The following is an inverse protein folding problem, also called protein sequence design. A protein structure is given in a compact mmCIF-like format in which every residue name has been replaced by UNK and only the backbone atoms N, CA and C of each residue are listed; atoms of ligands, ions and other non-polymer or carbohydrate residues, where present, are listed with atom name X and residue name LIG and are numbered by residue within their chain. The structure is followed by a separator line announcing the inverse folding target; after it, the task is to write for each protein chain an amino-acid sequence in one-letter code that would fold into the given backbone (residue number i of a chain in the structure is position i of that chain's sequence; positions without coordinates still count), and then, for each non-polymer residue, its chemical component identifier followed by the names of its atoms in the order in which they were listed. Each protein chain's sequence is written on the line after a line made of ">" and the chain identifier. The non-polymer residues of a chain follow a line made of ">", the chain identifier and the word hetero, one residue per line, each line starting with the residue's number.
data_IF_804920137030
#
_entry.id   IF_804920137030
#
_cell.length_a   1.000
_cell.length_b   1.000
_cell.length_c   1.000
_cell.angle_alpha   90.00
_cell.angle_beta   90.00
_cell.angle_gamma   90.00
#
_symmetry.space_group_name_H-M   'P 1'
#
loop_
_entity.id
_entity.type
_entity.pdbx_description
1 polymer ?
#
# COMPACT_ATOMS: atom_id res chain seq x y z
N UNK A 1 -24.25 16.65 -72.52
CA UNK A 1 -24.39 17.56 -71.36
C UNK A 1 -23.92 16.40 -70.24
N UNK A 2 -23.12 15.64 -69.28
CA UNK A 2 -23.15 15.15 -68.27
C UNK A 2 -23.48 15.67 -67.35
N UNK A 3 -24.14 14.71 -66.55
CA UNK A 3 -24.36 15.47 -64.83
C UNK A 3 -22.99 15.13 -63.86
N UNK A 4 -22.22 15.84 -62.62
CA UNK A 4 -21.84 15.52 -62.18
C UNK A 4 -22.05 15.05 -60.64
N UNK A 5 -21.82 13.46 -60.52
CA UNK A 5 -21.80 13.06 -58.95
C UNK A 5 -21.28 13.10 -58.09
N UNK A 6 -21.46 14.19 -57.69
CA UNK A 6 -20.35 14.44 -56.16
C UNK A 6 -20.70 13.14 -55.27
N UNK A 7 -19.30 12.57 -54.99
CA UNK A 7 -19.32 11.54 -54.30
C UNK A 7 -19.37 11.93 -52.87
N UNK A 8 -19.70 11.49 -51.59
CA UNK A 8 -19.52 11.82 -50.60
C UNK A 8 -18.57 11.02 -49.60
N UNK A 9 -17.92 11.64 -49.15
CA UNK A 9 -16.38 11.08 -48.30
C UNK A 9 -17.45 10.28 -46.83
N UNK A 10 -17.12 9.30 -46.92
CA UNK A 10 -18.21 8.33 -45.48
C UNK A 10 -17.51 8.62 -44.41
N UNK A 11 -15.88 9.54 -44.46
CA UNK A 11 -15.32 9.43 -42.82
C UNK A 11 -15.32 10.59 -42.01
N UNK A 12 -16.34 11.61 -42.56
CA UNK A 12 -16.44 13.13 -41.85
C UNK A 12 -17.54 12.94 -40.64
N UNK A 13 -17.67 12.53 -39.73
CA UNK A 13 -18.25 11.55 -38.46
C UNK A 13 -17.89 11.07 -37.32
N UNK A 14 -16.58 10.40 -37.39
CA UNK A 14 -16.89 9.83 -36.03
C UNK A 14 -16.48 10.72 -35.08
N UNK A 15 -17.55 10.87 -33.58
CA UNK A 15 -17.01 11.22 -32.73
C UNK A 15 -15.65 10.88 -31.66
N UNK A 16 -15.09 11.61 -31.64
CA UNK A 16 -13.89 10.89 -30.85
C UNK A 16 -14.31 10.26 -29.56
N UNK A 17 -14.11 9.22 -28.88
CA UNK A 17 -14.23 8.52 -27.77
C UNK A 17 -13.86 9.05 -26.68
N UNK A 18 -14.43 9.71 -25.25
CA UNK A 18 -13.85 10.46 -24.36
C UNK A 18 -12.33 9.78 -23.94
N UNK A 19 -12.38 8.84 -24.20
CA UNK A 19 -11.19 7.53 -23.83
C UNK A 19 -9.93 8.07 -24.51
N UNK A 20 -10.14 8.84 -25.87
CA UNK A 20 -9.39 8.59 -26.91
C UNK A 20 -8.56 10.36 -26.87
N UNK A 21 -9.33 11.26 -26.21
CA UNK A 21 -9.37 12.82 -26.09
C UNK A 21 -8.25 12.75 -24.26
N UNK A 22 -8.53 11.70 -23.59
CA UNK A 22 -7.99 11.64 -21.94
C UNK A 22 -6.33 10.97 -22.75
N UNK A 23 -5.96 9.81 -24.12
CA UNK A 23 -5.00 9.18 -24.38
C UNK A 23 -4.17 10.52 -25.06
N UNK A 24 -5.17 11.12 -25.85
CA UNK A 24 -4.21 12.49 -26.91
C UNK A 24 -3.77 13.55 -25.55
N UNK A 25 -4.69 13.55 -24.79
CA UNK A 25 -4.20 14.88 -23.54
C UNK A 25 -3.08 14.70 -23.09
N UNK A 26 -2.96 13.32 -22.60
CA UNK A 26 -1.82 12.99 -21.74
C UNK A 26 -0.59 12.49 -22.51
N UNK A 27 -0.79 12.35 -23.95
CA UNK A 27 0.63 12.08 -24.86
C UNK A 27 1.19 13.45 -25.10
N UNK A 28 -0.14 14.74 -25.18
CA UNK A 28 0.28 16.21 -25.44
C UNK A 28 0.76 16.60 -24.10
N UNK A 29 0.24 16.31 -22.98
CA UNK A 29 1.07 16.86 -21.55
C UNK A 29 2.33 16.59 -21.56
N UNK A 30 2.56 15.19 -21.69
CA UNK A 30 3.99 14.43 -22.08
C UNK A 30 5.08 15.30 -23.21
N UNK A 31 4.21 15.66 -24.09
CA UNK A 31 5.32 16.17 -24.94
C UNK A 31 5.35 17.82 -25.11
N UNK A 32 4.77 18.30 -23.86
CA UNK A 32 5.03 20.05 -23.68
C UNK A 32 6.34 20.54 -22.42
N UNK A 33 7.08 18.93 -21.78
CA UNK A 33 7.81 19.30 -20.74
C UNK A 33 9.02 18.14 -21.32
N UNK A 34 9.88 18.80 -21.81
CA UNK A 34 10.96 18.57 -23.02
C UNK A 34 12.13 17.31 -22.55
N UNK A 35 11.13 16.61 -21.18
CA UNK A 35 12.59 15.46 -20.57
C UNK A 35 11.46 14.16 -21.35
N UNK A 36 11.62 13.50 -22.15
CA UNK A 36 11.27 12.15 -21.84
C UNK A 36 10.97 11.84 -20.72
N UNK A 37 9.30 11.21 -19.50
CA UNK A 37 9.30 10.33 -18.59
C UNK A 37 9.84 8.90 -18.94
N UNK A 38 10.85 9.16 -18.25
CA UNK A 38 11.02 7.84 -17.98
C UNK A 38 10.27 7.39 -16.81
N UNK A 39 9.59 6.25 -17.00
CA UNK A 39 8.91 5.41 -15.85
C UNK A 39 9.83 4.19 -15.37
N UNK A 40 10.91 3.95 -16.29
CA UNK A 40 11.82 2.94 -15.73
C UNK A 40 12.64 3.47 -14.46
N UNK A 41 12.99 2.86 -13.42
CA UNK A 41 13.76 3.20 -12.27
C UNK A 41 15.21 3.07 -12.68
N UNK A 42 15.78 4.16 -12.45
CA UNK A 42 17.23 4.21 -12.73
C UNK A 42 18.31 3.40 -12.03
N UNK A 43 19.53 3.87 -12.79
CA UNK A 43 20.65 2.53 -12.14
C UNK A 43 20.62 2.04 -10.82
N UNK A 44 20.68 3.16 -10.00
CA UNK A 44 21.16 3.50 -8.74
C UNK A 44 19.72 2.87 -7.88
N UNK A 45 18.34 3.23 -8.09
CA UNK A 45 17.40 2.48 -7.97
C UNK A 45 17.32 0.93 -7.99
N UNK A 46 17.66 0.27 -9.53
CA UNK A 46 17.95 -1.11 -9.79
C UNK A 46 19.29 -1.61 -8.73
N UNK A 47 20.14 -1.11 -8.53
CA UNK A 47 21.06 -1.69 -7.30
C UNK A 47 20.16 -1.43 -6.61
N UNK A 48 19.53 -0.67 -5.98
CA UNK A 48 19.17 -0.65 -4.29
C UNK A 48 17.61 -1.92 -4.34
N UNK A 49 17.20 -2.13 -5.74
CA UNK A 49 16.63 -3.39 -5.39
C UNK A 49 17.47 -4.55 -5.55
N UNK A 50 17.92 -4.94 -6.57
CA UNK A 50 19.38 -5.92 -6.38
C UNK A 50 19.93 -6.47 -4.54
N UNK A 51 20.07 -5.13 -3.90
CA UNK A 51 20.60 -5.37 -2.57
C UNK A 51 19.30 -5.43 -1.68
N UNK A 52 18.34 -4.95 -1.79
CA UNK A 52 17.25 -5.46 -0.80
C UNK A 52 16.85 -6.95 -1.27
N UNK A 53 16.47 -7.49 -2.68
CA UNK A 53 15.93 -9.02 -2.86
C UNK A 53 17.29 -9.57 -2.34
N UNK A 54 18.39 -9.66 -1.97
CA UNK A 54 19.98 -9.92 -1.78
C UNK A 54 19.60 -10.17 -0.18
N UNK A 55 19.25 -9.18 0.73
CA UNK A 55 18.87 -9.09 2.10
C UNK A 55 17.61 -9.78 2.64
N UNK A 56 16.71 -9.81 1.57
CA UNK A 56 15.44 -9.70 2.16
C UNK A 56 15.51 -11.67 1.85
N UNK A 57 16.05 -12.22 0.57
CA UNK A 57 16.30 -13.94 0.44
C UNK A 57 17.24 -14.37 1.52
N UNK A 58 17.91 -13.75 2.06
CA UNK A 58 18.45 -13.76 3.66
C UNK A 58 17.86 -14.11 4.78
N UNK A 59 17.37 -13.01 5.30
CA UNK A 59 16.66 -12.47 6.10
C UNK A 59 15.15 -12.85 6.48
N UNK A 60 14.56 -12.87 5.48
CA UNK A 60 12.99 -12.78 5.18
C UNK A 60 13.11 -14.32 4.62
N UNK A 61 12.91 -15.06 4.42
CA UNK A 61 12.34 -16.49 3.64
C UNK A 61 10.91 -16.57 4.03
N UNK A 62 10.64 -17.40 3.12
CA UNK A 62 8.76 -18.04 4.01
C UNK A 62 8.71 -17.95 5.49
N UNK A 63 9.98 -19.33 5.63
CA UNK A 63 10.19 -19.91 7.18
C UNK A 63 10.00 -18.65 8.24
N UNK A 64 10.61 -17.25 7.76
CA UNK A 64 10.22 -16.17 9.00
C UNK A 64 8.95 -16.08 9.09
N UNK A 65 8.08 -16.12 8.04
CA UNK A 65 6.30 -15.36 8.16
C UNK A 65 6.09 -16.44 9.04
N UNK A 66 6.19 -17.72 8.53
CA UNK A 66 5.80 -19.39 8.96
C UNK A 66 6.04 -19.58 10.54
N UNK A 67 7.55 -18.55 10.99
CA UNK A 67 7.83 -18.72 12.61
C UNK A 67 6.71 -17.72 12.97
N UNK A 68 6.71 -16.38 12.72
CA UNK A 68 5.49 -15.56 13.22
C UNK A 68 4.41 -16.11 13.69
N UNK A 69 3.79 -16.56 12.95
CA UNK A 69 2.32 -17.34 12.23
C UNK A 69 1.91 -18.34 13.56
N UNK A 70 3.12 -19.59 13.61
CA UNK A 70 3.49 -20.29 14.40
C UNK A 70 3.39 -20.00 16.23
N UNK A 71 4.26 -19.36 16.38
CA UNK A 71 4.62 -18.55 17.37
C UNK A 71 3.37 -17.98 18.07
N UNK A 72 2.63 -16.88 17.41
CA UNK A 72 1.95 -15.90 17.36
C UNK A 72 1.85 -14.68 17.97
N UNK A 73 4.09 -14.33 17.18
CA UNK A 73 4.06 -13.12 17.95
C UNK A 73 3.87 -12.02 16.79
N UNK A 74 3.41 -10.75 17.25
CA UNK A 74 2.93 -9.32 16.55
C UNK A 74 3.51 -9.23 14.65
N UNK A 75 5.03 -9.70 15.22
CA UNK A 75 5.96 -9.21 13.82
C UNK A 75 7.55 -10.45 14.35
N UNK A 76 8.27 -10.18 13.41
CA UNK A 76 9.54 -10.38 13.58
C UNK A 76 10.98 -9.38 13.86
N UNK A 77 11.18 -9.56 15.60
CA UNK A 77 11.81 -8.56 15.77
C UNK A 77 13.14 -8.40 15.30
N UNK A 78 14.31 -9.23 15.09
CA UNK A 78 15.56 -9.79 14.71
C UNK A 78 15.24 -8.58 13.18
N UNK A 79 14.46 -9.29 12.63
CA UNK A 79 14.24 -8.95 11.06
C UNK A 79 14.01 -7.06 11.16
N UNK A 80 12.93 -7.09 11.83
CA UNK A 80 12.75 -5.14 12.28
C UNK A 80 14.36 -4.50 12.44
N UNK A 81 15.13 -4.73 13.44
CA UNK A 81 16.22 -4.34 13.91
C UNK A 81 17.20 -4.61 12.64
N UNK A 82 17.30 -5.34 11.82
CA UNK A 82 17.94 -5.23 10.45
C UNK A 82 17.57 -4.37 9.53
N UNK A 83 16.13 -4.44 9.51
CA UNK A 83 15.70 -2.92 8.24
C UNK A 83 15.69 -1.69 8.76
N UNK A 84 15.64 -1.75 9.98
CA UNK A 84 16.44 -0.40 10.60
C UNK A 84 17.89 0.13 10.31
N UNK A 85 18.88 -0.92 10.72
CA UNK A 85 19.90 -0.75 10.83
C UNK A 85 20.10 -1.05 9.08
N UNK A 86 19.57 -0.73 7.68
CA UNK A 86 19.81 -1.04 6.84
C UNK A 86 19.29 0.58 6.48
N UNK A 87 18.21 0.97 7.19
CA UNK A 87 18.28 2.87 7.10
C UNK A 87 16.90 3.08 6.86
N UNK A 88 16.01 1.27 6.15
CA UNK A 88 14.91 2.11 5.59
C UNK A 88 13.41 2.37 5.78
N UNK A 89 13.58 2.28 7.09
CA UNK A 89 13.11 2.88 8.09
C UNK A 89 13.01 4.70 8.12
N UNK A 90 14.28 5.50 7.50
CA UNK A 90 14.62 6.37 7.81
C UNK A 90 14.24 7.17 6.01
N UNK A 91 14.14 6.16 5.27
CA UNK A 91 14.28 6.35 3.81
C UNK A 91 13.51 8.11 3.21
N UNK A 92 12.40 8.40 3.43
CA UNK A 92 11.93 9.48 3.11
C UNK A 92 11.79 10.74 4.32
N UNK A 93 12.36 10.49 5.68
CA UNK A 93 12.48 11.43 6.44
C UNK A 93 13.82 12.50 5.93
N UNK A 94 13.57 13.35 6.11
CA UNK A 94 14.78 14.35 6.03
C UNK A 94 15.94 14.41 7.03
N UNK A 95 17.22 14.72 6.26
CA UNK A 95 18.39 14.74 7.28
C UNK A 95 18.11 15.79 8.41
N UNK A 96 17.53 16.89 8.31
CA UNK A 96 17.19 17.34 9.31
C UNK A 96 16.61 16.70 10.38
N UNK A 97 16.15 16.08 10.49
CA UNK A 97 15.53 15.11 10.99
C UNK A 97 15.97 13.66 11.44
N UNK A 98 17.35 13.24 11.49
CA UNK A 98 17.90 12.05 10.96
C UNK A 98 17.38 11.26 10.25
N UNK A 99 16.87 11.51 9.25
CA UNK A 99 16.93 10.61 8.38
C UNK A 99 17.49 10.45 6.96
N UNK A 100 17.31 10.16 5.58
CA UNK A 100 18.46 10.22 4.58
C UNK A 100 17.57 10.99 3.70
N UNK A 101 17.13 11.50 3.71
CA UNK A 101 16.03 12.13 2.52
C UNK A 101 16.06 11.68 0.70
N UNK A 102 16.24 10.39 1.05
CA UNK A 102 15.76 10.08 -0.41
C UNK A 102 14.23 10.45 -0.55
N UNK A 103 14.23 9.85 -2.36
CA UNK A 103 13.06 9.82 -2.59
C UNK A 103 11.76 8.83 -2.66
N UNK A 104 11.05 9.46 -2.76
CA UNK A 104 9.62 8.31 -2.63
C UNK A 104 9.48 7.21 -3.63
N UNK A 105 10.75 7.11 -4.43
CA UNK A 105 10.91 6.20 -5.63
C UNK A 105 11.54 5.02 -5.03
N UNK A 106 12.87 5.50 -4.21
CA UNK A 106 13.36 4.56 -3.45
C UNK A 106 12.42 3.75 -2.12
N UNK A 107 11.77 4.51 -1.57
CA UNK A 107 10.72 3.79 -0.92
C UNK A 107 9.91 2.59 -1.61
N UNK A 108 9.65 3.40 -3.07
CA UNK A 108 8.76 2.03 -3.30
C UNK A 108 9.23 0.95 -4.21
N UNK A 109 10.34 1.07 -4.14
CA UNK A 109 11.73 -0.29 -4.14
C UNK A 109 11.46 -1.04 -3.36
N UNK A 110 11.96 -0.06 -1.85
CA UNK A 110 11.94 -1.15 -0.97
C UNK A 110 10.18 -2.26 -0.20
N UNK A 111 9.40 -0.87 -0.40
CA UNK A 111 7.79 -1.42 -0.78
C UNK A 111 7.58 -3.13 -1.27
N UNK A 112 8.34 -2.83 -2.78
CA UNK A 112 7.76 -3.96 -3.55
C UNK A 112 8.58 -4.71 -3.09
N UNK A 113 9.85 -5.66 -3.29
CA UNK A 113 10.74 -6.19 -2.36
C UNK A 113 10.34 -6.55 -0.84
N UNK A 114 10.02 -5.82 0.16
CA UNK A 114 8.78 -6.40 1.52
C UNK A 114 7.62 -6.90 0.69
N UNK A 115 6.96 -6.48 0.01
CA UNK A 115 5.99 -7.64 -0.51
C UNK A 115 6.31 -8.47 -1.21
N UNK A 116 7.41 -8.84 -1.64
CA UNK A 116 7.83 -9.85 -2.33
C UNK A 116 8.41 -10.86 -1.40
N UNK A 117 8.88 -10.48 -0.11
CA UNK A 117 9.34 -11.68 0.86
C UNK A 117 8.38 -11.89 1.33
N UNK A 118 7.13 -11.18 1.92
CA UNK A 118 5.94 -11.30 2.67
C UNK A 118 6.74 -10.78 3.73
N UNK A 119 7.30 -9.88 3.84
CA UNK A 119 8.04 -9.52 5.11
C UNK A 119 7.44 -9.38 6.65
N UNK A 120 7.06 -10.35 7.65
CA UNK A 120 6.31 -9.87 8.42
C UNK A 120 6.74 -8.80 10.11
N UNK A 121 6.98 -7.18 9.07
CA UNK A 121 7.30 -6.40 10.54
C UNK A 121 6.39 -5.37 9.86
N UNK A 122 5.94 -4.42 10.94
CA UNK A 122 5.10 -3.27 10.99
C UNK A 122 5.80 -2.16 10.05
N UNK A 123 6.15 -2.35 9.01
CA UNK A 123 7.24 -1.23 8.31
C UNK A 123 5.99 -0.47 7.44
N UNK A 124 4.98 -1.12 7.46
CA UNK A 124 3.38 0.02 6.45
C UNK A 124 2.78 0.60 7.28
N UNK A 125 2.76 0.20 8.33
CA UNK A 125 2.00 0.83 9.94
C UNK A 125 3.05 2.13 10.82
N UNK A 126 4.09 2.19 10.49
CA UNK A 126 5.20 2.80 10.64
C UNK A 126 5.74 4.05 9.86
N UNK A 127 5.73 3.74 8.61
CA UNK A 127 6.51 4.19 7.33
C UNK A 127 5.20 4.85 6.58
N UNK A 128 4.93 3.69 6.17
CA UNK A 128 3.67 4.56 4.98
C UNK A 128 2.55 5.35 5.57
N UNK A 129 2.28 4.94 7.37
CA UNK A 129 1.10 5.77 7.61
C UNK A 129 1.16 6.51 8.42
N UNK A 130 1.89 6.20 9.63
CA UNK A 130 2.16 7.12 10.83
C UNK A 130 3.57 8.38 10.43
N UNK A 131 4.82 7.96 10.03
CA UNK A 131 5.46 8.72 9.50
C UNK A 131 5.12 9.74 8.27
N UNK A 132 4.54 9.08 7.58
CA UNK A 132 3.77 10.11 6.19
C UNK A 132 2.91 11.25 6.85
N UNK A 133 2.07 10.59 7.90
CA UNK A 133 1.39 11.38 8.40
C UNK A 133 1.56 12.55 9.09
N UNK A 134 3.18 12.05 10.09
CA UNK A 134 3.50 13.42 10.79
C UNK A 134 4.57 14.56 9.90
N UNK A 135 4.82 13.77 8.72
CA UNK A 135 5.83 14.41 7.34
C UNK A 135 4.93 15.17 6.96
N UNK A 136 3.57 15.41 6.49
CA UNK A 136 2.66 15.69 5.88
C UNK A 136 1.64 17.15 7.20
N UNK A 137 1.70 16.95 8.18
CA UNK A 137 0.77 17.66 8.83
C UNK A 137 1.47 18.06 10.38
N UNK A 138 2.63 17.51 10.40
CA UNK A 138 3.35 17.96 12.28
C UNK A 138 3.62 19.40 12.27
N UNK A 139 3.59 19.40 13.31
CA UNK A 139 4.91 20.91 13.22
C UNK A 139 5.86 20.51 13.48
N UNK A 140 7.22 21.71 13.22
CA UNK A 140 8.37 21.24 13.34
C UNK A 140 8.85 20.67 14.82
N UNK A 141 8.44 21.06 15.95
CA UNK A 141 8.56 20.45 17.23
C UNK A 141 8.14 19.16 17.24
N UNK A 142 6.97 18.18 16.68
CA UNK A 142 6.70 17.17 16.97
C UNK A 142 7.02 16.49 15.36
N UNK A 143 7.31 17.35 14.54
CA UNK A 143 8.85 16.78 13.39
C UNK A 143 10.06 16.22 14.18
N UNK A 144 10.40 17.18 14.71
CA UNK A 144 11.63 17.48 15.69
C UNK A 144 11.66 15.63 16.93
N UNK A 145 10.45 15.84 17.31
CA UNK A 145 10.19 15.23 18.63
C UNK A 145 10.45 13.42 17.96
N UNK A 146 9.25 13.34 16.84
CA UNK A 146 9.02 11.94 16.64
C UNK A 146 9.53 11.27 15.26
N UNK A 147 10.15 11.83 14.22
CA UNK A 147 10.93 11.35 12.84
C UNK A 147 12.02 11.31 13.53
N UNK A 148 13.05 11.51 14.43
CA UNK A 148 14.25 10.95 14.48
C UNK A 148 13.86 9.49 15.37
N UNK A 149 13.11 9.25 15.80
CA UNK A 149 12.84 7.85 17.08
C UNK A 149 12.10 7.05 15.96
N UNK A 150 11.08 7.18 15.12
CA UNK A 150 10.81 6.78 13.66
C UNK A 150 11.67 6.02 12.76
N UNK A 151 12.90 7.21 12.55
CA UNK A 151 13.75 6.76 11.66
C UNK A 151 14.49 5.66 12.30
N UNK A 152 14.95 5.99 13.55
CA UNK A 152 15.69 4.82 14.31
C UNK A 152 15.44 3.26 14.56
N UNK A 153 13.77 3.51 14.37
CA UNK A 153 12.88 2.27 14.70
C UNK A 153 12.62 2.40 16.43
N UNK A 154 13.56 3.34 16.93
CA UNK A 154 13.17 3.41 18.52
C UNK A 154 11.31 3.44 18.80
N UNK A 155 10.68 3.81 18.25
CA UNK A 155 9.07 4.23 18.20
C UNK A 155 8.39 3.49 16.65
N UNK A 156 7.64 2.52 16.87
CA UNK A 156 6.79 2.47 15.91
C UNK A 156 5.41 2.74 15.62
N UNK A 157 5.22 3.34 14.93
CA UNK A 157 3.44 4.26 14.47
C UNK A 157 2.54 3.31 13.83
N UNK A 158 1.44 3.78 14.04
CA UNK A 158 0.24 3.18 13.79
C UNK A 158 -1.02 4.05 13.76
N UNK A 159 -2.18 3.87 12.15
CA UNK A 159 -2.89 4.53 11.74
C UNK A 159 -4.39 3.81 12.64
N UNK A 160 -4.90 4.96 13.44
CA UNK A 160 -6.40 4.23 13.96
C UNK A 160 -7.22 5.27 13.80
N UNK A 161 -8.09 4.72 12.31
CA UNK A 161 -8.64 5.53 11.81
C UNK A 161 -10.28 4.71 11.75
N UNK A 162 -10.60 3.47 11.67
CA UNK A 162 -11.71 2.93 11.69
C UNK A 162 -12.24 2.92 12.96
N UNK A 163 -13.42 2.60 13.03
CA UNK A 163 -14.34 2.27 13.97
C UNK A 163 -15.11 1.12 14.06
N UNK A 164 -15.03 0.20 13.03
CA UNK A 164 -15.87 -0.54 12.43
C UNK A 164 -15.85 -1.10 10.93
N UNK A 165 -16.57 -1.54 10.39
CA UNK A 165 -17.44 -1.92 8.45
C UNK A 165 -17.46 -0.43 8.28
N UNK A 166 -16.71 -0.26 6.98
CA UNK A 166 -17.25 1.24 5.84
C UNK A 166 -16.21 2.14 6.51
N UNK A 167 -16.57 3.38 5.51
CA UNK A 167 -15.50 4.04 5.40
C UNK A 167 -15.50 5.29 6.45
N UNK A 168 -14.77 5.63 7.39
CA UNK A 168 -14.70 6.79 8.37
C UNK A 168 -14.87 8.29 8.21
N UNK A 169 -16.17 8.77 8.36
CA UNK A 169 -16.46 10.11 8.27
C UNK A 169 -17.03 11.23 9.43
N UNK A 170 -16.99 12.25 9.38
CA UNK A 170 -17.12 13.21 10.70
C UNK A 170 -18.48 13.34 11.50
N UNK A 171 -19.34 12.30 10.50
CA UNK A 171 -20.58 12.12 10.69
C UNK A 171 -20.91 10.92 11.98
N UNK A 172 -19.97 9.63 11.25
CA UNK A 172 -20.31 8.28 12.04
C UNK A 172 -19.07 8.25 12.96
N UNK A 173 -18.20 9.18 13.53
CA UNK A 173 -16.76 8.70 14.39
C UNK A 173 -17.70 8.89 15.55
N UNK A 174 -17.66 7.86 16.38
CA UNK A 174 -17.63 7.70 18.08
C UNK A 174 -16.51 7.91 18.41
N UNK A 175 -15.24 7.84 18.63
CA UNK A 175 -14.08 8.44 19.33
C UNK A 175 -14.15 10.38 18.93
N UNK A 176 -14.06 10.74 20.46
CA UNK A 176 -14.11 11.69 20.34
C UNK A 176 -13.17 12.66 21.73
N UNK A 177 -12.64 13.82 20.76
CA UNK A 177 -11.46 14.38 22.05
C UNK A 177 -12.61 15.97 22.71
N UNK A 178 -12.37 15.49 24.14
CA UNK A 178 -13.10 16.77 24.75
C UNK A 178 -12.10 17.09 25.67
N UNK A 179 -11.50 18.37 25.77
CA UNK A 179 -10.66 19.26 27.04
C UNK A 179 -9.16 18.75 26.79
N UNK A 180 -9.00 18.26 25.44
CA UNK A 180 -7.17 17.57 25.11
C UNK A 180 -7.74 16.12 25.45
N UNK A 181 -8.60 15.56 25.60
CA UNK A 181 -8.89 13.87 25.95
C UNK A 181 -9.71 13.01 25.23
N UNK A 182 -8.80 11.95 25.05
CA UNK A 182 -9.51 11.61 23.91
C UNK A 182 -10.17 9.96 24.46
N UNK A 183 -11.85 9.82 24.01
CA UNK A 183 -12.25 8.16 24.42
C UNK A 183 -13.12 8.05 23.20
N UNK A 184 -13.09 6.43 23.26
CA UNK A 184 -13.68 5.64 22.44
C UNK A 184 -13.00 4.59 21.92
N UNK A 185 -13.46 3.98 20.67
CA UNK A 185 -12.50 2.60 20.19
C UNK A 185 -12.19 2.71 18.90
N UNK A 186 -11.26 2.20 18.42
CA UNK A 186 -10.77 1.91 16.96
C UNK A 186 -10.55 0.58 16.91
N UNK A 187 -10.79 0.22 15.60
CA UNK A 187 -10.64 -1.12 15.23
C UNK A 187 -11.10 -1.76 13.59
N UNK A 188 -10.76 -2.06 12.93
CA UNK A 188 -9.17 -2.45 13.37
C UNK A 188 -7.85 -1.51 13.43
N UNK A 189 -7.16 -1.73 13.67
CA UNK A 189 -5.90 -1.06 13.89
C UNK A 189 -4.68 -1.84 13.87
N UNK A 190 -4.07 -1.48 12.76
CA UNK A 190 -2.76 -2.39 12.15
C UNK A 190 -1.56 -2.24 13.41
N UNK A 191 -1.10 -3.76 13.57
CA UNK A 191 0.44 -3.26 14.67
C UNK A 191 -0.56 -2.46 15.93
N UNK A 192 -1.45 -2.67 16.70
CA UNK A 192 -1.71 -2.06 17.69
C UNK A 192 -1.09 -2.29 18.97
N UNK A 193 -0.95 -3.95 18.71
CA UNK A 193 -0.09 -4.53 20.06
C UNK A 193 0.95 -4.11 20.27
N UNK A 194 1.90 -3.24 19.34
CA UNK A 194 3.32 -3.37 19.52
C UNK A 194 3.96 -1.41 18.85
N UNK A 195 2.37 -0.75 18.76
CA UNK A 195 2.75 0.67 18.59
C UNK A 195 3.19 1.23 19.32
N UNK A 196 4.01 2.22 19.34
CA UNK A 196 4.14 3.39 21.12
C UNK A 196 3.12 4.48 20.58
N UNK A 197 3.38 4.97 19.00
CA UNK A 197 2.40 6.25 18.69
C UNK A 197 1.36 5.61 17.74
N UNK A 198 0.08 6.37 18.17
CA UNK A 198 -0.54 6.10 17.29
C UNK A 198 -1.45 7.43 16.72
N UNK A 199 -1.44 7.58 15.08
CA UNK A 199 -1.94 8.82 14.84
C UNK A 199 -3.81 8.43 14.28
N UNK A 200 -4.47 9.18 15.50
CA UNK A 200 -5.67 8.91 15.49
C UNK A 200 -6.94 9.43 14.69
N UNK A 201 -7.76 9.47 13.75
CA UNK A 201 -8.76 10.06 13.49
C UNK A 201 -9.89 10.30 14.80
N UNK A 202 -10.17 11.13 15.69
CA UNK A 202 -11.63 11.78 16.05
C UNK A 202 -11.80 12.78 15.88
N UNK A 203 -13.48 13.02 16.53
CA UNK A 203 -13.58 14.16 16.40
C UNK A 203 -14.31 14.94 17.55
N UNK A 204 -13.95 16.45 17.20
CA UNK A 204 -14.39 17.34 18.14
C UNK A 204 -15.05 18.17 18.02
N UNK A 205 -16.20 18.07 18.59
CA UNK A 205 -17.65 18.64 18.68
C UNK A 205 -18.44 17.94 17.07
N UNK A 206 -18.56 18.56 16.05
CA UNK A 206 -19.07 18.55 15.08
C UNK A 206 -18.06 18.15 13.79
N UNK A 207 -16.48 18.44 14.14
CA UNK A 207 -15.01 18.42 13.05
C UNK A 207 -14.82 17.20 12.97
N UNK A 208 -13.90 16.57 12.42
CA UNK A 208 -12.97 15.71 12.47
C UNK A 208 -12.02 16.28 12.31
N UNK A 209 -10.68 15.50 13.47
CA UNK A 209 -9.47 16.17 13.22
C UNK A 209 -8.20 14.91 13.17
N UNK A 210 -7.19 14.61 12.95
CA UNK A 210 -6.16 14.04 13.38
C UNK A 210 -5.19 14.39 14.80
N UNK A 211 -4.87 13.59 15.70
CA UNK A 211 -4.41 13.64 16.81
C UNK A 211 -3.38 12.61 17.36
N UNK A 212 -1.96 12.78 17.29
CA UNK A 212 -0.94 11.76 18.30
C UNK A 212 -1.07 11.74 19.49
N UNK A 213 -1.06 10.21 19.47
CA UNK A 213 -1.93 9.78 21.02
C UNK A 213 -0.31 8.79 21.08
N UNK A 214 0.22 8.82 22.68
CA UNK A 214 1.66 8.02 22.95
C UNK A 214 0.64 7.05 23.22
N UNK A 215 1.08 5.71 23.02
CA UNK A 215 0.49 4.28 23.42
C UNK A 215 0.59 4.14 25.35
N UNK A 216 1.37 4.76 25.53
CA UNK A 216 2.32 4.11 26.90
C UNK A 216 1.64 5.42 27.87
N UNK A 217 -0.13 5.54 28.24
CA UNK A 217 -0.86 5.63 29.19
C UNK A 217 -1.26 5.37 30.51
N UNK A 218 -0.83 3.92 30.15
CA UNK A 218 -1.82 2.95 31.46
C UNK A 218 -2.95 2.48 31.13
N UNK A 219 -3.63 2.48 32.39
CA UNK A 219 -4.98 2.18 32.03
C UNK A 219 -5.89 3.07 31.62
N UNK A 220 -5.50 4.10 30.49
CA UNK A 220 -6.02 5.09 29.42
C UNK A 220 -6.01 4.54 28.35
N UNK A 221 -4.96 3.57 27.76
CA UNK A 221 -5.27 3.13 26.43
C UNK A 221 -4.64 1.76 26.60
N UNK A 222 -5.84 0.85 25.95
CA UNK A 222 -5.95 -0.69 25.81
C UNK A 222 -5.95 -1.21 24.97
N UNK A 223 -5.20 -2.02 24.44
CA UNK A 223 -4.87 -2.57 23.25
C UNK A 223 -5.52 -4.09 23.58
N UNK A 224 -6.40 -4.64 22.56
CA UNK A 224 -7.04 -5.96 22.47
C UNK A 224 -6.65 -6.70 21.38
N UNK A 225 -5.87 -8.27 20.84
CA UNK A 225 -5.82 -8.73 19.35
C UNK A 225 -6.74 -8.63 18.56
N UNK A 226 -7.17 -8.25 17.32
CA UNK A 226 -7.80 -8.52 16.11
C UNK A 226 -7.25 -9.93 15.79
N UNK A 227 -7.78 -11.12 15.81
CA UNK A 227 -7.94 -11.87 14.52
C UNK A 227 -7.96 -11.67 13.33
N UNK A 228 -6.73 -11.42 11.90
CA UNK A 228 -7.00 -11.49 11.37
C UNK A 228 -6.79 -12.57 9.97
N UNK A 229 -6.90 -12.48 9.08
CA UNK A 229 -7.10 -13.92 7.54
C UNK A 229 -5.35 -13.86 7.58
N UNK A 230 -4.56 -12.87 7.60
CA UNK A 230 -2.93 -12.90 8.08
C UNK A 230 -2.48 -12.22 8.95
N UNK A 231 -2.12 -13.49 10.08
CA UNK A 231 -1.60 -13.10 11.24
C UNK A 231 -0.31 -13.13 11.42
N UNK A 232 0.51 -12.44 10.17
CA UNK A 232 1.62 -12.02 10.45
C UNK A 232 2.13 -11.29 10.09
N UNK A 233 0.94 -10.25 10.40
CA UNK A 233 0.56 -8.40 10.36
C UNK A 233 -0.37 -8.21 12.01
N UNK A 234 0.00 -8.11 12.63
CA UNK A 234 -0.65 -7.93 14.22
C UNK A 234 -1.93 -6.87 13.42
N UNK A 235 -2.98 -7.00 14.02
CA UNK A 235 -4.30 -6.60 14.14
C UNK A 235 -4.92 -6.16 15.88
N UNK A 236 -5.36 -4.72 15.94
CA UNK A 236 -6.08 -5.08 16.96
C UNK A 236 -6.77 -3.90 17.47
N UNK A 237 -7.52 -3.86 18.41
CA UNK A 237 -8.54 -3.19 18.76
C UNK A 237 -8.14 -2.26 20.07
N UNK A 238 -7.81 -0.88 20.16
CA UNK A 238 -7.39 0.16 20.75
C UNK A 238 -8.44 1.12 21.51
N UNK A 239 -8.85 0.70 23.02
CA UNK A 239 -9.98 1.61 23.82
C UNK A 239 -9.26 2.34 24.46
N UNK A 240 -9.29 3.75 24.15
CA UNK A 240 -9.09 5.13 24.99
C UNK A 240 -10.04 5.48 26.11
N UNK A 241 -9.73 6.01 26.95
CA UNK A 241 -10.36 6.57 28.41
C UNK A 241 -9.68 7.48 28.82
N UNK A 242 -10.14 8.63 28.32
CA UNK A 242 -9.45 10.10 28.67
C UNK A 242 -7.86 10.19 28.31
N UNK A 243 -7.26 9.04 27.11
CA UNK A 243 -6.46 9.52 26.89
C UNK A 243 -5.71 10.89 26.78
N UNK A 244 -4.64 11.33 26.89
CA UNK A 244 -3.85 12.88 26.40
C UNK A 244 -3.18 12.91 25.17
N UNK A 245 -4.22 13.70 23.97
CA UNK A 245 -3.25 13.86 23.02
C UNK A 245 -3.12 14.72 22.38
N UNK A 246 -2.07 14.91 21.68
CA UNK A 246 -2.17 16.39 20.96
C UNK A 246 -2.77 16.75 19.58
N UNK A 247 -3.11 17.81 18.73
CA UNK A 247 -3.13 17.90 17.71
C UNK A 247 -2.62 17.78 16.43
N UNK A 248 -2.80 16.84 15.78
CA UNK A 248 -1.78 16.74 14.37
C UNK A 248 -2.49 17.40 12.95
N UNK A 249 -2.17 18.71 12.34
CA UNK A 249 -2.29 19.20 11.56
C UNK A 249 -3.56 20.08 12.44
N UNK A 250 -4.33 21.20 10.76
CA UNK A 250 -5.05 21.87 11.05
C UNK A 250 -6.36 21.29 11.93
N UNK A 251 -6.90 21.91 12.80
CA UNK A 251 -7.71 21.60 13.87
C UNK A 251 -9.40 21.47 12.67
N UNK A 252 -10.30 20.37 12.63
CA UNK A 252 -11.50 20.08 11.71
C UNK A 252 -11.07 19.74 10.23
N UNK A 253 -9.96 19.85 10.07
CA UNK A 253 -9.18 19.15 8.76
C UNK A 253 -8.87 17.78 8.39
N UNK A 254 -9.12 17.07 9.98
CA UNK A 254 -8.77 15.85 9.67
C UNK A 254 -9.27 14.80 9.01
N UNK A 255 -10.12 15.00 7.91
CA UNK A 255 -10.88 14.23 6.90
C UNK A 255 -10.15 14.42 5.36
N UNK A 256 -9.80 15.63 5.68
CA UNK A 256 -9.30 15.79 4.31
C UNK A 256 -7.32 15.27 4.39
N UNK A 257 -6.63 15.51 5.65
CA UNK A 257 -5.36 15.29 5.68
C UNK A 257 -5.47 13.44 5.69
N UNK A 258 -6.26 12.89 6.25
CA UNK A 258 -6.70 11.38 6.04
C UNK A 258 -6.83 11.29 4.34
N UNK A 259 -7.33 11.39 3.80
CA UNK A 259 -7.79 11.66 2.54
C UNK A 259 -6.03 11.77 1.69
N UNK A 260 -5.62 12.78 1.66
CA UNK A 260 -4.57 12.70 1.54
C UNK A 260 -3.10 11.93 1.98
N UNK A 261 -3.04 11.64 2.96
CA UNK A 261 -2.58 10.05 3.79
C UNK A 261 -2.66 8.97 2.88
N UNK A 262 -3.93 8.51 2.88
CA UNK A 262 -4.78 7.39 2.11
C UNK A 262 -4.12 7.32 0.76
N UNK A 263 -4.10 8.52 -0.01
CA UNK A 263 -3.53 8.62 -1.39
C UNK A 263 -2.31 8.61 -2.03
N UNK A 264 -1.30 9.24 -0.46
CA UNK A 264 -0.12 8.89 -0.41
C UNK A 264 0.05 6.99 0.09
N UNK A 265 -0.14 6.70 0.67
CA UNK A 265 0.14 4.99 1.36
C UNK A 265 -0.87 4.20 0.68
N UNK A 266 -1.94 4.78 -0.30
CA UNK A 266 -1.76 3.92 -1.37
C UNK A 266 -0.99 3.56 -2.44
N UNK A 267 -0.05 4.42 -2.84
CA UNK A 267 1.08 4.48 -3.83
C UNK A 267 1.81 2.97 -2.93
N UNK A 268 2.45 3.15 -2.30
CA UNK A 268 3.18 2.03 -1.16
C UNK A 268 2.64 0.61 -1.10
N UNK A 269 1.30 1.34 -0.59
CA UNK A 269 0.48 -0.79 -0.67
C UNK A 269 0.90 -1.13 -2.38
N UNK A 270 0.42 -0.48 -3.05
CA UNK A 270 0.61 -1.28 -4.27
C UNK A 270 1.77 -1.61 -4.86
N UNK A 271 2.50 -1.11 -4.49
CA UNK A 271 3.67 -1.52 -4.89
C UNK A 271 4.31 -2.91 -4.00
N UNK A 272 3.95 -2.58 -2.87
CA UNK A 272 4.05 -4.30 -1.91
C UNK A 272 2.93 -5.00 -2.32
N UNK A 273 2.15 -4.86 -3.02
CA UNK A 273 1.31 -5.96 -3.74
C UNK A 273 1.69 -6.09 -5.06
N UNK A 274 2.70 -5.33 -5.85
CA UNK A 274 2.37 -5.85 -6.91
C UNK A 274 4.05 -6.66 -6.49
N UNK A 275 5.09 -6.36 -5.85
CA UNK A 275 5.90 -7.59 -4.81
C UNK A 275 5.85 -8.78 -4.59
N UNK A 276 4.38 -8.98 -3.83
CA UNK A 276 4.01 -10.30 -3.90
C UNK A 276 3.34 -10.86 -4.84
N UNK A 277 2.52 -9.98 -5.49
CA UNK A 277 2.18 -10.32 -7.24
C UNK A 277 3.14 -11.44 -7.77
N UNK A 278 3.94 -10.64 -8.23
CA UNK A 278 5.25 -11.18 -8.67
C UNK A 278 5.74 -12.75 -7.71
N UNK A 279 6.11 -12.31 -6.72
CA UNK A 279 6.48 -13.54 -6.10
C UNK A 279 5.28 -14.86 -6.21
N UNK A 280 4.32 -14.73 -5.96
CA UNK A 280 3.03 -15.63 -6.32
C UNK A 280 3.23 -15.55 -7.49
N UNK A 281 3.58 -15.39 -8.94
CA UNK A 281 3.67 -15.98 -10.17
C UNK A 281 4.45 -16.82 -10.09
N UNK A 282 5.87 -16.03 -10.24
CA UNK A 282 7.41 -16.91 -9.78
C UNK A 282 7.49 -18.53 -8.83
N UNK A 283 6.29 -18.29 -8.14
CA UNK A 283 6.30 -19.80 -7.37
C UNK A 283 5.44 -20.83 -8.33
N UNK A 284 4.07 -20.43 -8.84
CA UNK A 284 3.56 -20.79 -9.21
C UNK A 284 4.27 -21.27 -10.99
N UNK A 285 5.03 -20.93 -11.30
CA UNK A 285 5.67 -21.06 -12.80
C UNK A 285 6.71 -21.80 -12.37
N UNK A 286 7.74 -21.89 -11.28
CA UNK A 286 8.94 -22.61 -10.63
C UNK A 286 8.36 -24.21 -10.31
N UNK A 287 6.98 -24.10 -9.79
CA UNK A 287 5.80 -25.66 -9.36
C UNK A 287 5.40 -26.26 -10.89
N UNK A 288 5.36 -25.28 -11.62
CA UNK A 288 4.37 -26.02 -12.81
C UNK A 288 5.86 -26.41 -13.46
N UNK A 289 6.80 -25.88 -13.69
CA UNK A 289 8.17 -26.66 -14.59
C UNK A 289 8.64 -28.08 -13.69
N UNK A 290 8.56 -27.81 -12.49
CA UNK A 290 9.29 -29.01 -11.91
C UNK A 290 7.83 -30.20 -11.91
N UNK A 291 6.47 -29.75 -11.74
CA UNK A 291 5.63 -30.88 -10.93
C UNK A 291 5.18 -31.60 -12.21
N UNK A 292 5.36 -33.04 -12.48
CA UNK A 292 5.16 -34.22 -13.94
C UNK A 292 3.52 -34.39 -13.17
N UNK A 293 2.81 -34.74 -14.54
CA UNK A 293 1.92 -35.30 -14.39
C UNK A 293 1.18 -35.95 -15.93
N UNK A 294 1.05 -37.32 -16.35
CA UNK A 294 0.74 -37.69 -17.52
C UNK A 294 2.09 -37.61 -18.37
N UNK A 295 3.22 -38.09 -17.68
CA UNK A 295 4.77 -37.85 -18.60
C UNK A 295 5.31 -36.79 -18.87
N UNK A 296 4.46 -35.27 -18.43
CA UNK A 296 4.90 -34.22 -19.01
C UNK A 296 5.36 -33.04 -17.65
N UNK A 297 5.74 -31.88 -17.72
CA UNK A 297 5.43 -31.13 -17.11
C UNK A 297 4.42 -30.39 -17.20
N UNK A 298 3.37 -30.14 -16.17
CA UNK A 298 2.11 -29.23 -15.85
C UNK A 298 2.58 -28.23 -16.12
N UNK A 299 3.77 -27.49 -16.76
CA UNK A 299 3.75 -26.22 -17.26
C UNK A 299 3.28 -26.35 -19.13
N UNK A 300 3.72 -27.63 -19.19
CA UNK A 300 3.44 -27.51 -20.75
C UNK A 300 1.82 -28.14 -21.15
N UNK A 301 0.42 -28.02 -20.19
CA UNK A 301 -0.59 -28.25 -20.69
C UNK A 301 -1.34 -26.18 -21.14
N UNK A 302 -1.90 -26.67 -21.80
CA UNK A 302 -2.61 -25.17 -22.57
C UNK A 302 -3.40 -24.48 -20.91
N UNK A 303 -3.93 -25.23 -19.91
CA UNK A 303 -4.48 -24.45 -19.13
C UNK A 303 -3.72 -23.95 -18.23
N UNK A 304 -2.31 -24.37 -18.13
CA UNK A 304 -1.58 -24.03 -17.03
C UNK A 304 -0.58 -22.45 -17.83
N UNK A 305 -0.15 -23.11 -18.83
CA UNK A 305 0.82 -21.72 -19.40
C UNK A 305 -0.40 -20.33 -19.73
N UNK A 306 -1.45 -20.66 -19.91
CA UNK A 306 -3.01 -19.11 -19.66
C UNK A 306 -2.78 -18.98 -18.43
N UNK A 307 -3.05 -19.23 -17.64
CA UNK A 307 -2.75 -18.83 -16.11
C UNK A 307 -1.88 -18.48 -16.01
N UNK A 308 -0.78 -18.92 -15.98
CA UNK A 308 0.62 -18.27 -16.30
C UNK A 308 0.59 -16.97 -16.84
N UNK A 309 0.12 -17.18 -18.66
CA UNK A 309 0.47 -15.37 -18.77
C UNK A 309 -0.74 -14.58 -18.26
N UNK A 310 -1.97 -15.01 -17.91
CA UNK A 310 -2.65 -13.90 -17.11
C UNK A 310 -2.37 -13.52 -16.01
N UNK A 311 -1.32 -14.00 -15.40
CA UNK A 311 -1.12 -14.02 -14.21
C UNK A 311 0.45 -12.93 -14.58
N UNK A 312 0.99 -13.10 -15.46
CA UNK A 312 1.85 -12.08 -16.14
C UNK A 312 1.44 -10.81 -16.78
N UNK A 313 0.17 -10.79 -17.29
CA UNK A 313 0.03 -9.30 -18.36
C UNK A 313 -0.76 -8.96 -17.08
N UNK A 314 -1.98 -9.18 -16.12
CA UNK A 314 -2.35 -8.45 -14.71
C UNK A 314 -0.88 -8.36 -14.01
N UNK A 315 0.49 -8.47 -13.86
CA UNK A 315 1.28 -8.50 -12.44
C UNK A 315 1.82 -7.07 -13.56
N UNK A 316 2.02 -6.98 -14.67
CA UNK A 316 2.45 -6.54 -15.59
C UNK A 316 2.06 -4.71 -15.99
N UNK A 317 0.50 -4.67 -16.09
CA UNK A 317 -0.31 -3.70 -16.16
C UNK A 317 -0.45 -2.71 -14.58
N UNK A 318 -0.81 -3.52 -13.65
CA UNK A 318 -0.41 -3.03 -12.17
C UNK A 318 0.77 -2.45 -12.42
N UNK A 319 1.73 -3.14 -12.42
CA UNK A 319 3.55 -1.84 -12.12
C UNK A 319 3.56 -1.27 -13.12
N UNK A 320 2.83 -1.04 -14.30
CA UNK A 320 2.78 0.22 -15.21
C UNK A 320 1.67 1.43 -14.23
N UNK A 321 0.35 0.76 -13.91
CA UNK A 321 -0.21 1.98 -13.08
C UNK A 321 0.99 2.53 -11.24
N UNK A 322 1.33 1.62 -10.73
CA UNK A 322 2.43 1.70 -9.86
C UNK A 322 3.76 2.74 -10.21
N UNK A 323 4.09 3.01 -11.35
CA UNK A 323 4.82 3.62 -12.42
C UNK A 323 4.12 4.88 -12.40
N UNK A 324 2.93 5.24 -12.69
CA UNK A 324 2.18 6.26 -12.56
C UNK A 324 2.19 6.98 -10.68
N UNK A 325 1.71 6.34 -10.35
CA UNK A 325 1.54 6.20 -8.44
C UNK A 325 2.71 6.99 -8.27
N UNK A 326 3.92 6.32 -8.61
CA UNK A 326 4.96 6.83 -7.78
C UNK A 326 5.69 8.31 -8.46
N UNK A 327 5.83 8.13 -9.93
CA UNK A 327 6.05 9.04 -10.09
C UNK A 327 5.12 10.93 -9.59
N UNK A 328 3.51 10.40 -9.51
CA UNK A 328 3.11 11.51 -8.77
C UNK A 328 3.23 11.71 -7.27
N UNK A 329 3.36 10.84 -6.93
CA UNK A 329 3.99 10.42 -5.11
C UNK A 329 5.17 11.70 -5.10
N UNK A 330 6.30 10.93 -5.84
CA UNK A 330 7.39 11.39 -6.01
C UNK A 330 7.52 12.72 -6.02
N UNK A 331 6.54 13.72 -7.18
CA UNK A 331 6.38 15.13 -7.72
C UNK A 331 5.81 15.44 -6.88
N UNK A 332 4.44 15.22 -5.88
CA UNK A 332 3.56 15.92 -5.35
C UNK A 332 2.53 16.68 -6.80
N UNK A 333 2.44 15.98 -7.87
CA UNK A 333 1.60 16.12 -8.62
C UNK A 333 -0.34 15.83 -8.51
N UNK A 334 -0.99 16.77 -8.73
CA UNK A 334 -2.03 17.36 -8.45
C UNK A 334 -3.09 16.04 -9.10
N UNK A 335 -2.68 14.93 -9.87
CA UNK A 335 -3.14 13.64 -10.56
C UNK A 335 -3.06 12.92 -9.32
N UNK A 336 -2.06 12.88 -8.07
CA UNK A 336 -1.91 12.36 -7.32
C UNK A 336 -2.88 11.21 -6.70
N UNK A 337 -4.57 11.64 -6.40
CA UNK A 337 -4.95 10.98 -6.30
C UNK A 337 -5.74 10.17 -6.96
N UNK A 338 -5.76 10.39 -8.44
CA UNK A 338 -6.46 9.60 -9.86
C UNK A 338 -5.12 8.25 -10.15
N UNK A 339 -3.75 8.58 -9.71
CA UNK A 339 -2.95 8.02 -9.96
C UNK A 339 -2.43 6.89 -8.93
N UNK A 340 -3.00 6.94 -7.71
CA UNK A 340 -3.08 6.47 -6.10
C UNK A 340 -4.15 5.50 -6.64
N UNK A 341 -5.26 5.84 -6.39
CA UNK A 341 -6.73 5.09 -6.75
C UNK A 341 -6.09 3.71 -7.78
N UNK A 342 -5.30 4.46 -9.28
CA UNK A 342 -5.37 3.71 -10.50
C UNK A 342 -4.50 2.35 -9.94
N UNK A 343 -3.73 3.10 -9.22
CA UNK A 343 -2.85 2.31 -9.24
C UNK A 343 -3.20 1.05 -7.34
N UNK A 344 -3.72 1.57 -7.08
CA UNK A 344 -4.12 0.68 -5.70
C UNK A 344 -5.30 -0.75 -6.48
N UNK A 345 -6.21 -0.01 -7.07
CA UNK A 345 -7.54 -0.68 -7.89
C UNK A 345 -6.69 -2.18 -8.62
N UNK A 346 -5.76 -1.67 -9.46
CA UNK A 346 -5.01 -3.19 -10.39
C UNK A 346 -4.34 -3.29 -9.61
N UNK A 347 -3.56 -3.18 -8.51
CA UNK A 347 -2.31 -3.76 -7.44
C UNK A 347 -3.67 -5.15 -6.91
N UNK A 348 -4.14 -4.60 -6.17
CA UNK A 348 -5.36 -5.03 -5.66
C UNK A 348 -5.75 -6.84 -6.27
N UNK A 349 -6.04 -6.30 -7.68
CA UNK A 349 -6.89 -7.27 -8.52
C UNK A 349 -5.83 -8.32 -9.42
N UNK A 350 -4.22 -7.89 -9.31
CA UNK A 350 -3.54 -8.37 -9.73
C UNK A 350 -2.34 -9.26 -8.69
N UNK A 351 -2.77 -9.16 -7.55
CA UNK A 351 -1.92 -9.77 -6.31
C UNK A 351 -3.38 -11.00 -5.91
N UNK A 352 -4.39 -10.91 -6.01
CA UNK A 352 -5.79 -11.66 -5.17
C UNK A 352 -5.39 -12.38 -6.31
N UNK A 353 -5.60 -12.28 -7.96
CA UNK A 353 -5.77 -13.20 -8.93
C UNK A 353 -4.30 -13.79 -9.53
N UNK A 354 -2.92 -13.51 -9.03
CA UNK A 354 -2.20 -14.09 -8.71
C UNK A 354 -1.83 -15.06 -7.75
N UNK A 355 -2.02 -14.87 -6.36
CA UNK A 355 -1.79 -15.34 -5.53
C UNK A 355 -3.08 -16.68 -5.05
N UNK A 356 -4.36 -16.69 -5.70
CA UNK A 356 -5.11 -17.10 -6.06
C UNK A 356 -4.61 -18.55 -6.71
N UNK A 357 -4.46 -18.09 -8.09
CA UNK A 357 -4.08 -19.05 -9.16
C UNK A 357 -2.61 -19.73 -8.83
N UNK A 358 -1.78 -19.34 -7.98
CA UNK A 358 -0.63 -19.66 -7.21
C UNK A 358 -0.70 -21.00 -6.66
N UNK A 359 -2.25 -20.51 -5.87
CA UNK A 359 -2.80 -21.97 -4.96
C UNK A 359 -3.20 -22.62 -5.40
N UNK A 360 -4.06 -22.68 -6.99
CA UNK A 360 -4.62 -23.20 -7.78
C UNK A 360 -3.62 -23.86 -8.75
N UNK A 361 -2.78 -23.69 -9.17
CA UNK A 361 -1.11 -23.94 -9.31
C UNK A 361 -0.45 -25.30 -9.02
N UNK A 362 -0.57 -25.61 -7.79
CA UNK A 362 0.22 -26.34 -6.80
C UNK A 362 -1.08 -27.23 -6.40
N UNK A 363 -2.27 -27.45 -6.91
CA UNK A 363 -3.19 -28.44 -6.52
C UNK A 363 -3.69 -28.63 -5.10
N UNK A 364 -3.72 -29.90 -4.47
CA UNK A 364 -4.07 -30.27 -3.44
C UNK A 364 -2.62 -30.04 -2.54
N UNK A 365 -1.55 -29.95 -2.98
CA UNK A 365 -0.60 -29.37 -2.17
C UNK A 365 -0.47 -27.89 -2.06
N UNK A 366 -1.10 -26.61 -2.78
CA UNK A 366 -1.22 -25.45 -2.35
C UNK A 366 -2.09 -25.01 -1.34
N UNK A 367 -3.32 -26.30 -0.88
CA UNK A 367 -4.09 -26.35 0.20
C UNK A 367 -3.15 -27.03 2.24
N UNK A 368 -1.75 -27.52 1.36
CA UNK A 368 -1.27 -27.91 2.52
C UNK A 368 -0.89 -26.70 3.33
N UNK A 369 -0.21 -26.87 4.71
CA UNK A 369 1.10 -26.03 5.56
C UNK A 369 2.10 -25.66 5.55
N UNK A 370 2.29 -27.12 4.41
CA UNK A 370 3.50 -27.64 3.89
C UNK A 370 4.39 -26.37 3.09
N UNK A 371 3.27 -25.90 2.27
CA UNK A 371 3.60 -24.95 1.17
C UNK A 371 3.34 -23.57 1.67
N UNK A 372 4.09 -22.84 1.06
CA UNK A 372 4.07 -21.17 1.27
C UNK A 372 3.23 -20.22 0.60
N UNK A 373 2.56 -20.92 -0.34
CA UNK A 373 2.04 -19.93 -1.63
C UNK A 373 0.68 -19.65 -0.53
N UNK A 374 0.25 -20.36 0.64
CA UNK A 374 -0.88 -20.11 1.43
C UNK A 374 -0.50 -17.95 1.78
N UNK A 375 1.01 -17.89 2.11
CA UNK A 375 1.46 -16.37 2.64
C UNK A 375 1.21 -15.58 1.25
N UNK A 376 1.27 -15.64 0.91
CA UNK A 376 0.73 -14.38 -0.51
C UNK A 376 -0.40 -14.44 -0.70
N UNK A 377 -1.58 -15.65 -0.58
CA UNK A 377 -3.11 -15.51 -0.67
C UNK A 377 -3.51 -14.65 0.55
N UNK A 378 -3.09 -15.04 1.55
CA UNK A 378 -3.51 -14.47 2.84
C UNK A 378 -3.30 -12.92 3.02
N UNK A 379 -1.90 -12.66 3.24
CA UNK A 379 -1.14 -11.04 2.73
C UNK A 379 -2.09 -10.38 1.49
N UNK A 380 -2.48 -11.15 0.16
CA UNK A 380 -3.53 -10.08 -0.64
C UNK A 380 -4.58 -10.14 -0.11
N UNK A 381 -5.09 -10.59 0.63
CA UNK A 381 -6.38 -10.45 1.49
C UNK A 381 -6.44 -9.32 2.49
N UNK A 382 -5.34 -9.38 2.87
CA UNK A 382 -5.20 -8.28 4.17
C UNK A 382 -5.15 -7.19 3.68
N UNK A 383 -3.71 -6.90 2.37
CA UNK A 383 -3.49 -5.58 1.97
C UNK A 383 -4.91 -5.73 1.32
N UNK A 384 -5.81 -5.87 0.34
CA UNK A 384 -7.20 -5.30 0.17
C UNK A 384 -7.91 -4.84 0.71
N UNK A 385 -8.09 -4.69 2.02
CA UNK A 385 -8.59 -4.26 2.94
C UNK A 385 -8.30 -3.05 3.94
N UNK A 386 -6.86 -2.78 4.03
CA UNK A 386 -6.36 -2.30 5.48
C UNK A 386 -5.96 -0.63 5.51
N UNK A 387 -6.23 0.03 3.94
CA UNK A 387 -6.18 1.38 3.67
C UNK A 387 -8.20 1.30 3.39
N UNK A 388 -8.76 1.13 2.92
CA UNK A 388 -9.93 1.08 2.69
C UNK A 388 -10.49 -0.30 1.77
N UNK A 389 -11.73 -0.55 1.62
CA UNK A 389 -11.75 -1.73 0.41
C UNK A 389 -11.89 -1.79 -1.13
N UNK A 390 -11.71 -2.36 -1.94
CA UNK A 390 -11.47 -2.83 -3.52
C UNK A 390 -12.65 -1.62 -3.95
N UNK A 391 -13.81 -1.88 -3.62
CA UNK A 391 -15.33 -0.89 -3.90
C UNK A 391 -14.63 0.76 -3.44
N UNK A 392 -14.38 0.61 -2.15
CA UNK A 392 -13.84 2.64 -2.23
C UNK A 392 -13.02 2.65 -3.02
N UNK A 393 -12.11 2.02 -3.53
CA UNK A 393 -10.48 2.94 -3.91
C UNK A 393 -11.18 2.56 -5.38
N UNK A 394 -12.30 2.40 -6.14
CA UNK A 394 -13.02 2.31 -7.36
C UNK A 394 -13.77 3.39 -7.46
N UNK A 395 -14.49 3.69 -6.19
CA UNK A 395 -15.37 5.37 -6.14
C UNK A 395 -14.21 6.14 -6.09
N UNK A 396 -13.36 6.38 -5.43
CA UNK A 396 -12.49 7.35 -5.47
C UNK A 396 -11.71 7.71 -6.87
N UNK A 397 -11.55 6.53 -7.57
CA UNK A 397 -10.80 6.51 -8.95
C UNK A 397 -11.80 7.53 -9.40
N UNK A 398 -13.10 7.14 -9.87
CA UNK A 398 -14.11 7.84 -10.53
C UNK A 398 -14.35 9.21 -9.89
N UNK A 399 -14.35 9.46 -8.64
CA UNK A 399 -14.46 10.77 -8.04
C UNK A 399 -13.22 11.57 -8.28
N UNK A 400 -12.01 11.06 -8.52
CA UNK A 400 -10.71 11.59 -9.09
C UNK A 400 -10.79 11.89 -10.72
N UNK A 401 -11.43 10.62 -11.56
CA UNK A 401 -11.43 11.22 -12.95
C UNK A 401 -12.44 12.05 -12.94
N UNK A 402 -13.29 12.32 -12.48
CA UNK A 402 -14.53 13.12 -13.00
C UNK A 402 -14.15 14.67 -12.24
N UNK A 403 -13.24 15.14 -11.52
CA UNK A 403 -12.57 16.14 -11.33
C UNK A 403 -11.67 16.71 -12.03
N UNK A 404 -10.58 15.44 -12.28
CA UNK A 404 -9.76 15.72 -13.29
C UNK A 404 -10.10 16.29 -14.72
N UNK A 405 -11.37 15.68 -15.10
CA UNK A 405 -12.12 15.99 -16.27
C UNK A 405 -12.66 17.38 -16.45
N UNK A 406 -13.35 18.02 -15.31
CA UNK A 406 -13.79 19.12 -15.29
C UNK A 406 -12.79 20.40 -15.20
#
# INVERSE_FOLDING_TARGET
>A
MPASTTAIDPLQGRRHSPFQDVQDRMIGSIRNQGEAMNFEFSEEQNLLREQAQGFLADNSPPSVARRVLESGADYDEELWRKIVEMGWTATVIPEEFGGLGLSYLELCVIAEELGRAVSPVPFSSSVYLATEAILMAGTEAQKETWLPKLAAGEVIGTLAMAEGAGRPSAKNLDCEVKDGKLSGTKIPVPDAGIADLAVVLARSGKRASLYLVEMDQGSKVAVSPVNTLDPTRGHGRIRFKNARVEPLGKAGKGMELLDALLDRAAVLFAWEQVGGAQAALEQAREYAMGRYAFGRPIASYQAIKHKLAQMYVKNTLARSNCYYGAWALNTGADELPLAAATARVSAIQAYYFASKENIQTHGGMGYTWEFDCQFYYRRSKLLSVNIGSEAMWQDRLIDAYEAHAA
#
